data_IF_638163474604
#
_entry.id   IF_638163474604
#
_cell.length_a   1.000
_cell.length_b   1.000
_cell.length_c   1.000
_cell.angle_alpha   90.00
_cell.angle_beta   90.00
_cell.angle_gamma   90.00
#
_symmetry.space_group_name_H-M   'P 1'
#
loop_
_entity.id
_entity.type
_entity.pdbx_description
1 polymer ?
#
# COMPACT_ATOMS: atom_id res chain seq x y z
N UNK A 1 5.90 -10.85 2.45
CA UNK A 1 6.50 -9.54 4.05
C UNK A 1 6.51 -10.39 5.30
N UNK A 2 7.79 -9.99 5.59
CA UNK A 2 7.84 -10.68 7.16
C UNK A 2 7.00 -9.80 8.12
N UNK A 3 6.66 -10.79 9.73
CA UNK A 3 5.83 -9.87 10.04
C UNK A 3 6.45 -8.75 11.06
N UNK A 4 7.92 -8.40 11.02
CA UNK A 4 8.87 -7.24 11.52
C UNK A 4 8.61 -6.10 10.54
N UNK A 5 8.28 -6.13 9.42
CA UNK A 5 8.22 -5.40 8.23
C UNK A 5 7.01 -4.88 8.64
N UNK A 6 5.79 -5.56 8.48
CA UNK A 6 4.43 -5.78 8.96
C UNK A 6 4.42 -4.51 10.01
N UNK A 7 4.83 -4.91 11.39
CA UNK A 7 4.99 -4.07 12.17
C UNK A 7 4.96 -2.66 12.09
N UNK A 8 6.53 -2.78 11.70
CA UNK A 8 7.55 -1.44 11.16
C UNK A 8 6.08 -0.48 10.44
N UNK A 9 5.57 -1.05 9.47
CA UNK A 9 4.63 -0.34 8.58
C UNK A 9 3.71 0.03 9.17
N UNK A 10 2.55 -0.66 9.83
CA UNK A 10 1.64 -0.41 10.74
C UNK A 10 2.07 1.08 12.05
N UNK A 11 3.14 0.99 12.27
CA UNK A 11 3.50 1.87 13.47
C UNK A 11 4.16 2.81 12.35
N UNK A 12 4.68 3.20 11.48
CA UNK A 12 4.50 4.58 10.51
C UNK A 12 3.51 4.95 10.13
N UNK A 13 2.58 4.32 9.87
CA UNK A 13 0.75 4.59 9.26
C UNK A 13 0.22 5.17 10.56
N UNK A 14 0.46 4.60 11.82
CA UNK A 14 -0.11 4.79 12.71
C UNK A 14 0.48 6.81 13.43
N UNK A 15 1.75 6.88 13.08
CA UNK A 15 2.17 7.83 13.83
C UNK A 15 2.14 8.68 12.78
N UNK A 16 2.68 8.91 11.55
CA UNK A 16 2.65 9.44 10.30
C UNK A 16 1.67 9.47 9.30
N UNK A 17 1.16 8.40 8.87
CA UNK A 17 0.14 8.33 7.91
C UNK A 17 -1.18 8.87 8.13
N UNK A 18 -1.32 8.65 9.51
CA UNK A 18 -2.84 9.17 10.09
C UNK A 18 -3.99 8.26 9.51
N UNK A 19 -3.89 7.18 9.15
CA UNK A 19 -4.78 6.16 8.92
C UNK A 19 -5.92 6.26 9.98
N UNK A 20 -7.29 6.80 9.62
CA UNK A 20 -8.46 6.24 10.08
C UNK A 20 -8.79 5.12 10.98
N UNK A 21 -8.84 5.02 12.19
CA UNK A 21 -9.25 4.05 12.99
C UNK A 21 -10.79 4.27 13.22
N UNK A 22 -11.84 3.55 12.59
CA UNK A 22 -12.84 3.47 12.32
C UNK A 22 -13.39 3.05 13.94
N UNK A 23 -12.65 2.14 14.82
CA UNK A 23 -13.28 1.44 16.04
C UNK A 23 -13.95 0.58 15.57
N UNK A 24 -14.49 -0.34 14.60
CA UNK A 24 -15.11 -1.34 14.35
C UNK A 24 -13.53 -2.45 13.62
N UNK A 25 -12.71 -1.85 13.30
CA UNK A 25 -11.48 -2.19 12.54
C UNK A 25 -10.18 -2.06 13.01
N UNK A 26 -9.15 -3.27 13.20
CA UNK A 26 -7.62 -2.83 13.85
C UNK A 26 -7.00 -2.09 12.46
N UNK A 27 -6.33 -1.10 12.44
CA UNK A 27 -5.64 -0.49 11.27
C UNK A 27 -4.77 -1.61 10.55
N UNK A 28 -4.11 -2.99 11.59
CA UNK A 28 -3.05 -3.83 10.81
C UNK A 28 -4.27 -4.58 10.34
N UNK A 29 -5.70 -4.74 10.02
CA UNK A 29 -6.38 -4.99 9.29
C UNK A 29 -6.79 -4.05 8.14
N UNK A 30 -6.94 -3.38 8.04
CA UNK A 30 -6.81 -2.15 7.05
C UNK A 30 -5.43 -2.16 6.27
N UNK A 31 -4.61 -2.60 7.02
CA UNK A 31 -2.99 -2.55 6.09
C UNK A 31 -2.89 -4.00 5.36
N UNK A 32 -3.35 -4.85 6.13
CA UNK A 32 -3.52 -6.32 5.42
C UNK A 32 -4.40 -6.53 4.69
N UNK A 33 -5.42 -5.73 4.51
CA UNK A 33 -6.54 -5.55 3.40
C UNK A 33 -6.02 -5.23 1.90
N UNK A 34 -5.22 -3.71 2.37
CA UNK A 34 -4.40 -2.78 1.40
C UNK A 34 -3.45 -3.47 0.36
N UNK A 35 -2.62 -4.31 1.50
CA UNK A 35 -1.13 -5.12 0.70
C UNK A 35 -1.85 -6.52 0.40
N UNK A 36 -2.87 -6.81 0.88
CA UNK A 36 -4.24 -8.09 -0.09
C UNK A 36 -3.99 -7.57 -1.50
N UNK A 37 -4.57 -6.69 -1.60
CA UNK A 37 -5.46 -5.82 -3.26
C UNK A 37 -4.11 -5.72 -3.81
N UNK A 38 -3.33 -4.76 -3.31
CA UNK A 38 -1.94 -3.96 -4.38
C UNK A 38 -1.07 -5.30 -4.94
N UNK A 39 -0.65 -6.26 -4.21
CA UNK A 39 0.16 -6.95 -5.56
C UNK A 39 -0.36 -8.30 -6.56
N UNK A 40 -1.75 -8.58 -5.86
CA UNK A 40 -2.53 -9.47 -6.38
C UNK A 40 -3.63 -9.28 -7.51
N UNK A 41 -4.08 -7.53 -7.93
CA UNK A 41 -4.69 -6.82 -8.37
C UNK A 41 -5.95 -7.71 -8.12
N UNK A 42 -6.22 -7.83 -6.88
CA UNK A 42 -7.60 -8.86 -6.46
C UNK A 42 -8.67 -7.88 -6.13
N UNK A 43 -10.26 -8.38 -7.19
CA UNK A 43 -11.17 -7.25 -6.55
C UNK A 43 -11.71 -7.32 -5.66
N UNK A 44 -12.41 -6.10 -5.70
CA UNK A 44 -13.10 -6.05 -3.76
C UNK A 44 -13.95 -6.74 -3.51
N UNK A 45 -14.48 -7.85 -4.46
CA UNK A 45 -15.81 -8.85 -3.80
C UNK A 45 -14.63 -9.83 -3.06
N UNK A 46 -13.88 -10.44 -4.12
CA UNK A 46 -13.07 -11.35 -3.67
C UNK A 46 -12.66 -10.98 -2.27
N UNK A 47 -11.82 -9.70 -1.99
CA UNK A 47 -11.31 -9.29 -0.80
C UNK A 47 -12.70 -8.97 0.56
N UNK A 48 -13.83 -9.04 -0.08
CA UNK A 48 -14.71 -8.57 0.83
C UNK A 48 -15.30 -10.42 1.67
N UNK A 49 -14.87 -11.56 0.35
CA UNK A 49 -15.05 -12.89 0.91
C UNK A 49 -14.11 -13.00 2.05
N UNK A 50 -13.22 -13.06 1.97
CA UNK A 50 -11.62 -13.06 2.54
C UNK A 50 -12.17 -12.45 4.22
N UNK A 51 -12.28 -11.19 4.18
CA UNK A 51 -12.19 -10.45 5.52
C UNK A 51 -13.62 -10.43 6.14
N UNK A 52 -14.83 -11.23 4.93
CA UNK A 52 -16.42 -10.75 6.21
C UNK A 52 -16.53 -9.40 5.97
N UNK A 53 -15.72 -8.49 5.12
CA UNK A 53 -16.58 -7.14 5.03
C UNK A 53 -17.02 -7.11 4.00
N UNK A 54 -18.27 -5.87 3.87
CA UNK A 54 -18.94 -5.43 2.33
C UNK A 54 -17.77 -4.48 1.47
N UNK A 55 -17.84 -4.83 0.46
CA UNK A 55 -17.44 -3.76 -0.88
C UNK A 55 -16.87 -2.37 -0.23
N UNK A 56 -18.17 -1.26 0.18
CA UNK A 56 -18.05 -0.63 0.85
C UNK A 56 -16.54 -0.25 1.65
N UNK A 57 -16.85 -0.86 2.69
CA UNK A 57 -15.79 -1.10 4.32
C UNK A 57 -14.04 -1.33 3.67
N UNK A 58 -14.12 -2.81 2.33
CA UNK A 58 -13.10 -2.61 1.66
C UNK A 58 -12.18 -1.31 0.98
N UNK A 59 -13.30 -0.51 0.28
CA UNK A 59 -13.16 0.42 -0.16
C UNK A 59 -12.10 1.24 0.73
N UNK A 60 -12.73 1.69 1.45
CA UNK A 60 -12.61 2.46 2.61
C UNK A 60 -11.00 2.59 3.28
N UNK A 61 -10.92 1.08 3.74
CA UNK A 61 -9.79 0.81 4.58
C UNK A 61 -8.74 0.41 3.22
N UNK A 62 -8.52 0.36 2.08
CA UNK A 62 -8.11 0.27 0.83
C UNK A 62 -7.93 1.60 0.94
N UNK A 63 -8.61 2.84 0.78
CA UNK A 63 -8.19 4.53 0.46
C UNK A 63 -7.61 5.23 1.62
N UNK A 64 -8.16 3.99 2.76
CA UNK A 64 -7.49 5.15 3.91
C UNK A 64 -6.26 4.89 4.17
N UNK A 65 -5.81 3.46 4.04
CA UNK A 65 -3.88 3.04 4.13
C UNK A 65 -3.58 3.46 2.67
N UNK A 66 -3.84 3.40 1.32
CA UNK A 66 -3.00 4.55 0.22
C UNK A 66 -2.87 6.06 0.73
N UNK A 67 -3.97 6.62 1.20
CA UNK A 67 -3.54 8.32 1.63
C UNK A 67 -2.35 8.26 3.00
N UNK A 68 -2.34 7.53 3.65
CA UNK A 68 -0.96 6.56 5.24
C UNK A 68 0.14 6.69 4.06
N UNK A 69 0.17 6.16 3.42
CA UNK A 69 1.08 5.43 2.23
C UNK A 69 1.85 7.05 1.25
N UNK A 70 0.83 7.28 0.98
CA UNK A 70 1.20 8.71 -0.09
C UNK A 70 1.63 9.63 1.06
N UNK A 71 1.60 10.09 1.90
CA UNK A 71 2.11 11.17 3.01
C UNK A 71 3.25 10.50 3.51
N UNK A 72 3.37 9.43 3.39
CA UNK A 72 4.85 8.92 3.73
C UNK A 72 5.77 8.73 2.88
N UNK A 73 5.23 9.14 1.43
CA UNK A 73 6.27 9.32 0.22
C UNK A 73 7.51 9.44 0.76
N UNK A 74 7.91 10.39 1.01
CA UNK A 74 9.52 11.20 1.52
C UNK A 74 9.96 9.75 2.32
N UNK A 75 9.47 9.18 3.13
CA UNK A 75 10.14 8.16 3.79
C UNK A 75 9.97 6.58 3.27
N UNK A 76 9.18 6.22 2.64
CA UNK A 76 8.88 4.58 1.54
C UNK A 76 9.24 4.78 0.71
N UNK A 77 9.49 6.12 -0.01
CA UNK A 77 9.49 6.30 -1.80
C UNK A 77 10.91 6.24 -2.02
N UNK A 78 11.68 5.93 -2.58
CA UNK A 78 12.70 6.42 -2.94
C UNK A 78 12.54 6.86 -4.53
N UNK A 79 13.03 8.49 -4.53
CA UNK A 79 12.97 8.67 -5.88
C UNK A 79 13.55 8.47 -6.62
N UNK A 80 13.21 7.80 -7.70
CA UNK A 80 14.21 7.07 -8.88
C UNK A 80 14.77 7.92 -9.24
N UNK A 81 16.29 7.07 -9.59
CA UNK A 81 16.95 7.57 -10.54
C UNK A 81 16.79 7.49 -11.96
N UNK A 82 17.27 8.59 -12.66
CA UNK A 82 17.09 8.50 -14.00
C UNK A 82 17.22 7.54 -14.58
N UNK A 83 17.07 6.79 -15.66
CA UNK A 83 17.30 5.64 -16.73
C UNK A 83 18.49 6.37 -17.25
N UNK A 84 19.20 6.27 -17.48
CA UNK A 84 20.76 6.82 -18.08
C UNK A 84 20.44 6.29 -19.48
N UNK A 85 20.96 7.12 -20.29
CA UNK A 85 20.74 7.01 -22.07
C UNK A 85 21.56 5.41 -22.39
N UNK A 86 23.02 5.10 -21.75
CA UNK A 86 23.65 4.05 -21.35
C UNK A 86 23.40 3.33 -21.12
N UNK A 87 21.41 2.92 -20.57
CA UNK A 87 20.98 2.05 -19.91
C UNK A 87 21.17 0.42 -21.10
N UNK A 88 21.77 -0.13 -20.94
CA UNK A 88 21.77 -1.59 -21.82
C UNK A 88 20.12 -2.12 -21.60
N UNK A 89 19.91 -2.44 -20.20
CA UNK A 89 18.06 -3.43 -19.84
C UNK A 89 17.35 -2.80 -20.96
N UNK A 90 16.46 -3.21 -21.94
CA UNK A 90 15.73 -3.40 -23.11
C UNK A 90 14.49 -3.30 -22.24
N UNK A 91 13.97 -3.26 -20.84
CA UNK A 91 12.72 -2.96 -20.39
C UNK A 91 12.91 -1.51 -20.03
N UNK A 92 13.81 -0.60 -19.22
CA UNK A 92 13.98 0.28 -19.37
C UNK A 92 14.01 1.56 -20.53
N UNK A 93 14.07 0.83 -21.84
CA UNK A 93 13.87 1.76 -23.01
C UNK A 93 13.37 2.83 -23.05
N UNK A 94 12.25 3.07 -22.87
CA UNK A 94 11.14 4.12 -22.83
C UNK A 94 10.86 4.97 -21.76
N UNK A 95 11.72 4.59 -21.00
CA UNK A 95 12.17 5.47 -19.77
C UNK A 95 13.64 6.35 -19.78
N UNK A 96 14.06 6.47 -20.56
CA UNK A 96 15.79 6.83 -20.84
C UNK A 96 14.75 8.60 -21.24
N UNK A 97 15.58 9.44 -20.50
CA UNK A 97 15.64 10.67 -20.46
C UNK A 97 16.23 11.28 -21.85
#
# INVERSE_FOLDING_TARGET
MDRRTFGLLCDLLRQDGRVKNDGLVSMEEQVCVFLHVLPHHVKNRAIGSIFFRSGETISRYFNSVLQGVLRLQDILLKVPDPVRDNCEDSRWRRFKV
#
